data_IF_274717576826
#
_entry.id   IF_274717576826
#
_cell.length_a   1.000
_cell.length_b   1.000
_cell.length_c   1.000
_cell.angle_alpha   90.00
_cell.angle_beta   90.00
_cell.angle_gamma   90.00
#
_symmetry.space_group_name_H-M   'P 1'
#
loop_
_entity.id
_entity.type
_entity.pdbx_description
1 polymer ?
#
# COMPACT_ATOMS: atom_id res chain seq x y z
N UNK A 1 -131.98 -4.09 -7.52
CA UNK A 1 -130.51 -3.62 -8.59
C UNK A 1 -129.49 -4.36 -7.79
N UNK A 2 -128.85 -5.34 -8.90
CA UNK A 2 -127.97 -6.06 -8.65
C UNK A 2 -126.75 -6.06 -8.39
N UNK A 3 -126.45 -6.63 -7.55
CA UNK A 3 -124.86 -6.89 -6.92
C UNK A 3 -124.05 -6.82 -7.91
N UNK A 4 -123.21 -6.31 -8.08
CA UNK A 4 -121.91 -6.49 -9.38
C UNK A 4 -120.91 -7.59 -8.80
N UNK A 5 -120.87 -8.39 -9.43
CA UNK A 5 -120.18 -9.11 -10.04
C UNK A 5 -118.52 -9.07 -10.19
N UNK A 6 -118.02 -8.42 -9.68
CA UNK A 6 -116.52 -8.02 -10.35
C UNK A 6 -116.08 -8.74 -10.44
N UNK A 7 -115.31 -9.47 -11.37
CA UNK A 7 -114.21 -10.31 -11.84
C UNK A 7 -112.73 -10.40 -11.39
N UNK A 8 -112.22 -10.68 -9.75
CA UNK A 8 -111.23 -10.26 -9.35
C UNK A 8 -109.89 -10.78 -10.77
N UNK A 9 -109.56 -9.61 -10.92
CA UNK A 9 -108.28 -9.49 -11.51
C UNK A 9 -107.21 -9.62 -10.76
N UNK A 10 -106.28 -11.02 -10.29
CA UNK A 10 -105.33 -10.66 -9.63
C UNK A 10 -104.08 -10.03 -10.99
N UNK A 11 -103.78 -9.26 -10.66
CA UNK A 11 -102.84 -7.95 -10.87
C UNK A 11 -101.76 -8.68 -10.60
N UNK A 12 -100.39 -9.15 -11.29
CA UNK A 12 -98.83 -9.48 -11.19
C UNK A 12 -98.15 -8.03 -11.51
N UNK A 13 -97.05 -8.11 -11.27
CA UNK A 13 -96.10 -6.61 -11.65
C UNK A 13 -96.13 -6.56 -12.69
N UNK A 14 -96.16 -8.00 -13.77
CA UNK A 14 -95.79 -7.77 -14.93
C UNK A 14 -97.27 -7.31 -15.84
N UNK A 15 -98.59 -7.05 -14.88
CA UNK A 15 -99.48 -6.74 -15.65
C UNK A 15 -100.18 -5.38 -15.30
N UNK A 16 -98.84 -4.54 -14.50
CA UNK A 16 -98.91 -3.48 -14.77
C UNK A 16 -97.85 -2.38 -15.06
N UNK A 17 -97.01 -3.30 -15.59
CA UNK A 17 -95.55 -2.58 -15.96
C UNK A 17 -94.97 -2.14 -15.26
N UNK A 18 -95.39 -2.49 -13.62
CA UNK A 18 -94.51 -1.88 -12.91
C UNK A 18 -92.71 -2.22 -12.29
N UNK A 19 -92.39 -3.00 -13.21
CA UNK A 19 -90.80 -3.22 -13.67
C UNK A 19 -90.31 -3.29 -15.00
N UNK A 20 -89.94 -2.36 -15.51
CA UNK A 20 -89.39 -2.32 -17.22
C UNK A 20 -88.43 -3.37 -17.79
N UNK A 21 -89.12 -4.81 -18.41
CA UNK A 21 -88.76 -5.78 -19.03
C UNK A 21 -87.76 -5.92 -19.67
N UNK A 22 -87.16 -4.43 -20.56
CA UNK A 22 -86.26 -4.74 -21.05
C UNK A 22 -84.99 -3.71 -20.30
N UNK A 23 -85.08 -3.86 -19.50
CA UNK A 23 -83.79 -2.43 -18.35
C UNK A 23 -83.15 -3.94 -17.66
N UNK A 24 -81.67 -3.79 -17.77
CA UNK A 24 -80.93 -4.34 -17.31
C UNK A 24 -79.66 -3.84 -16.03
N UNK A 25 -79.70 -4.14 -15.03
CA UNK A 25 -78.14 -3.66 -14.20
C UNK A 25 -77.18 -4.87 -14.46
N UNK A 26 -76.23 -4.67 -14.60
CA UNK A 26 -74.68 -5.33 -15.25
C UNK A 26 -75.01 -6.08 -16.07
N UNK A 27 -75.71 -5.98 -17.33
CA UNK A 27 -76.47 -7.05 -18.19
C UNK A 27 -77.16 -8.02 -17.38
N UNK A 28 -77.30 -8.20 -16.59
CA UNK A 28 -78.70 -9.00 -15.57
C UNK A 28 -79.60 -8.34 -16.06
N UNK A 29 -81.31 -9.61 -16.32
CA UNK A 29 -82.20 -8.51 -16.49
C UNK A 29 -83.36 -8.21 -15.29
N UNK A 30 -84.25 -7.70 -15.10
CA UNK A 30 -84.58 -7.07 -14.13
C UNK A 30 -85.96 -8.25 -13.62
N UNK A 31 -85.94 -9.17 -14.21
CA UNK A 31 -87.39 -10.35 -13.93
C UNK A 31 -86.87 -11.49 -13.00
N UNK A 32 -85.76 -11.01 -12.31
CA UNK A 32 -86.05 -11.62 -10.54
C UNK A 32 -84.61 -10.59 -9.91
N UNK A 33 -84.83 -11.32 -8.55
CA UNK A 33 -83.60 -10.87 -7.54
C UNK A 33 -82.11 -10.88 -8.12
N UNK A 34 -81.52 -9.75 -8.11
CA UNK A 34 -79.98 -9.41 -8.92
C UNK A 34 -79.30 -9.96 -7.86
N UNK A 35 -77.61 -10.47 -7.83
CA UNK A 35 -77.14 -10.72 -7.34
C UNK A 35 -75.85 -10.47 -8.10
N UNK A 36 -74.60 -9.60 -7.76
CA UNK A 36 -73.77 -9.16 -8.29
C UNK A 36 -72.32 -9.50 -7.30
N UNK A 37 -71.22 -10.00 -8.47
CA UNK A 37 -70.50 -10.42 -7.69
C UNK A 37 -68.87 -9.10 -8.00
N UNK A 38 -67.90 -8.98 -7.65
CA UNK A 38 -67.15 -8.24 -8.02
C UNK A 38 -66.60 -8.36 -9.59
N UNK A 39 -66.44 -9.47 -9.73
CA UNK A 39 -66.57 -9.62 -11.26
C UNK A 39 -67.33 -9.08 -12.19
N UNK A 40 -68.81 -8.83 -11.77
CA UNK A 40 -69.99 -8.00 -12.52
C UNK A 40 -69.66 -6.60 -12.66
N UNK A 41 -69.17 -6.34 -11.75
CA UNK A 41 -69.05 -4.61 -11.10
C UNK A 41 -67.10 -4.52 -11.87
N UNK A 42 -66.46 -5.57 -12.28
CA UNK A 42 -64.87 -4.71 -12.51
C UNK A 42 -64.27 -4.38 -11.36
N UNK A 43 -64.84 -4.90 -10.10
CA UNK A 43 -63.99 -4.99 -8.37
C UNK A 43 -62.97 -6.15 -8.49
N UNK A 44 -62.04 -5.62 -7.67
CA UNK A 44 -61.76 -7.21 -7.14
C UNK A 44 -62.19 -7.69 -6.08
N UNK A 45 -61.78 -9.30 -5.84
CA UNK A 45 -62.27 -9.46 -4.82
C UNK A 45 -61.91 -8.73 -3.49
N UNK A 46 -62.14 -9.61 -2.51
CA UNK A 46 -61.59 -9.66 -1.17
C UNK A 46 -60.48 -10.06 -0.84
N UNK A 47 -60.28 -11.39 -1.25
CA UNK A 47 -58.97 -12.20 -1.92
C UNK A 47 -57.78 -11.51 -2.12
N UNK A 48 -58.27 -11.09 -3.40
CA UNK A 48 -57.37 -10.48 -4.59
C UNK A 48 -57.04 -8.77 -4.29
N UNK A 49 -57.83 -8.61 -3.27
CA UNK A 49 -57.29 -6.78 -2.88
C UNK A 49 -56.59 -7.45 -1.21
N UNK A 50 -56.55 -8.12 -0.58
CA UNK A 50 -55.85 -8.30 0.67
C UNK A 50 -54.59 -9.26 0.02
N UNK A 51 -54.69 -9.65 -0.97
CA UNK A 51 -53.13 -10.05 -1.69
C UNK A 51 -52.13 -9.10 -2.18
N UNK A 52 -52.91 -8.16 -2.26
CA UNK A 52 -52.17 -7.18 -2.93
C UNK A 52 -51.46 -5.78 -1.78
N UNK A 53 -52.41 -6.06 -0.64
CA UNK A 53 -52.35 -5.10 0.19
C UNK A 53 -50.80 -6.05 1.19
N UNK A 54 -51.11 -7.63 1.04
CA UNK A 54 -50.39 -8.28 1.94
C UNK A 54 -48.38 -7.93 1.05
N UNK A 55 -48.74 -7.84 -0.23
CA UNK A 55 -47.80 -8.29 -1.06
C UNK A 55 -47.59 -6.65 -0.86
N UNK A 56 -47.81 -5.42 -0.49
CA UNK A 56 -47.29 -4.14 -0.74
C UNK A 56 -46.75 -3.83 0.49
N UNK A 57 -47.57 -3.93 1.75
CA UNK A 57 -46.50 -4.01 3.11
C UNK A 57 -45.71 -5.24 3.27
N UNK A 58 -45.30 -6.45 2.74
CA UNK A 58 -44.13 -7.02 2.75
C UNK A 58 -43.03 -6.23 1.92
N UNK A 59 -43.02 -5.96 0.82
CA UNK A 59 -42.44 -5.20 -0.28
C UNK A 59 -42.07 -4.01 0.69
N UNK A 60 -42.32 -3.01 1.13
CA UNK A 60 -42.25 -2.21 2.11
C UNK A 60 -41.44 -2.24 3.50
N UNK A 61 -41.56 -3.63 4.01
CA UNK A 61 -40.69 -4.23 4.87
C UNK A 61 -39.23 -5.17 4.52
N UNK A 62 -38.90 -5.24 3.42
CA UNK A 62 -38.13 -6.14 2.95
C UNK A 62 -37.25 -5.17 2.30
N UNK A 63 -37.97 -4.06 1.76
CA UNK A 63 -36.96 -2.61 1.51
C UNK A 63 -36.29 -2.11 2.63
N UNK A 64 -37.52 -1.77 3.89
CA UNK A 64 -36.74 -1.30 4.99
C UNK A 64 -35.47 -2.08 5.60
N UNK A 65 -35.60 -2.99 5.73
CA UNK A 65 -34.88 -4.37 6.10
C UNK A 65 -33.25 -4.17 5.17
N UNK A 66 -33.20 -4.11 4.04
CA UNK A 66 -32.93 -3.56 3.28
C UNK A 66 -31.48 -2.55 3.55
N UNK A 67 -32.36 -1.24 3.52
CA UNK A 67 -31.71 -0.22 3.91
C UNK A 67 -31.34 -0.15 5.64
N UNK A 68 -31.92 -0.84 6.19
CA UNK A 68 -31.27 -1.26 7.53
C UNK A 68 -29.63 -1.69 7.78
N UNK A 69 -29.99 -2.60 6.58
CA UNK A 69 -28.53 -3.76 6.50
C UNK A 69 -27.74 -2.53 5.53
N UNK A 70 -28.10 -2.16 4.84
CA UNK A 70 -27.17 -1.27 4.29
C UNK A 70 -26.29 -0.11 4.92
N UNK A 71 -27.41 0.59 5.81
CA UNK A 71 -26.92 1.67 6.65
C UNK A 71 -25.99 0.72 7.54
N UNK A 72 -26.30 0.03 8.18
CA UNK A 72 -25.17 -0.83 9.02
C UNK A 72 -23.99 -1.14 8.81
N UNK A 73 -24.00 -2.01 7.01
CA UNK A 73 -22.72 -2.01 6.71
C UNK A 73 -21.57 -1.10 6.25
N UNK A 74 -22.23 0.02 5.57
CA UNK A 74 -21.78 1.47 5.58
C UNK A 74 -21.35 2.00 6.86
N UNK A 75 -21.66 2.05 7.86
CA UNK A 75 -21.47 2.81 9.23
C UNK A 75 -19.70 1.49 9.44
N UNK A 76 -20.39 -0.02 9.57
CA UNK A 76 -19.11 -0.96 9.88
C UNK A 76 -18.54 -0.63 9.21
N UNK A 77 -18.18 -0.33 7.75
CA UNK A 77 -17.01 0.20 6.19
C UNK A 77 -16.28 1.21 7.32
N UNK A 78 -17.09 2.37 7.59
CA UNK A 78 -16.28 3.67 8.37
C UNK A 78 -15.99 3.57 9.17
N UNK A 79 -16.48 2.85 10.22
CA UNK A 79 -15.76 2.88 11.61
C UNK A 79 -14.22 2.01 11.74
N UNK A 80 -14.14 0.95 10.59
CA UNK A 80 -13.03 -0.04 10.32
C UNK A 80 -12.30 0.80 9.66
N UNK A 81 -12.50 2.00 8.68
CA UNK A 81 -11.37 2.78 7.82
C UNK A 81 -10.98 3.80 9.04
N UNK A 82 -12.03 4.33 9.75
CA UNK A 82 -11.38 5.56 10.76
C UNK A 82 -10.19 4.76 12.01
N UNK A 83 -10.07 3.42 12.00
CA UNK A 83 -9.18 2.52 12.66
C UNK A 83 -7.77 2.27 12.18
N UNK A 84 -7.67 2.43 10.62
CA UNK A 84 -6.93 1.59 10.42
C UNK A 84 -5.15 2.51 10.24
N UNK A 85 -5.22 3.54 10.40
CA UNK A 85 -4.23 4.40 10.87
C UNK A 85 -4.57 4.88 11.95
N UNK A 86 -3.95 5.10 13.04
CA UNK A 86 -3.93 5.71 14.47
C UNK A 86 -3.35 6.90 14.67
N UNK A 87 -4.36 7.89 14.63
CA UNK A 87 -3.56 9.44 14.39
C UNK A 87 -2.36 9.66 15.40
N UNK A 88 -2.25 8.83 16.32
CA UNK A 88 -0.94 8.56 17.22
C UNK A 88 0.21 8.17 16.57
N UNK A 89 0.35 7.37 15.50
CA UNK A 89 0.99 6.90 14.89
C UNK A 89 2.15 7.87 14.48
N UNK A 90 3.56 7.65 14.68
CA UNK A 90 4.72 8.07 13.88
C UNK A 90 5.59 6.90 13.05
N UNK A 91 5.95 7.38 12.22
CA UNK A 91 7.20 6.99 11.67
C UNK A 91 8.32 8.20 12.17
N UNK A 92 9.45 7.60 12.99
CA UNK A 92 10.18 8.32 13.04
C UNK A 92 10.47 9.30 13.56
N UNK A 93 9.33 9.43 14.91
CA UNK A 93 8.32 11.16 15.30
C UNK A 93 8.20 11.92 14.49
N UNK A 94 7.63 11.48 13.28
CA UNK A 94 6.58 12.08 11.99
C UNK A 94 5.54 11.90 11.64
N UNK A 95 4.36 12.33 11.87
CA UNK A 95 2.87 12.23 12.27
C UNK A 95 2.70 11.77 10.64
N UNK A 96 2.23 10.78 10.58
CA UNK A 96 1.05 9.84 9.15
C UNK A 96 0.13 11.01 8.62
N UNK A 97 0.47 12.38 8.68
CA UNK A 97 -0.70 13.51 8.08
C UNK A 97 -0.22 13.67 6.58
N UNK A 98 0.53 12.95 6.22
CA UNK A 98 1.03 13.86 5.24
C UNK A 98 2.13 12.50 4.51
N UNK A 99 3.00 12.60 3.11
CA UNK A 99 3.54 12.00 2.71
C UNK A 99 5.35 12.04 3.76
N UNK A 100 5.93 11.29 3.76
CA UNK A 100 7.21 11.36 4.89
C UNK A 100 8.01 10.34 4.09
N UNK A 101 8.90 11.72 4.34
CA UNK A 101 10.29 11.44 3.87
C UNK A 101 11.23 11.48 4.91
N UNK A 102 12.34 10.49 4.59
CA UNK A 102 13.57 10.32 5.95
C UNK A 102 14.76 10.20 5.11
N UNK A 103 15.30 10.96 6.14
CA UNK A 103 16.74 11.33 5.83
C UNK A 103 17.94 10.06 6.36
N UNK A 104 18.87 10.53 6.55
CA UNK A 104 19.98 9.39 7.30
C UNK A 104 20.15 10.32 8.93
N UNK A 105 20.04 11.29 8.94
CA UNK A 105 19.45 11.83 10.47
C UNK A 105 18.16 10.82 11.01
N UNK A 106 17.23 10.84 10.55
CA UNK A 106 15.98 10.18 11.10
C UNK A 106 15.97 8.69 11.25
N UNK A 107 17.28 7.89 10.49
CA UNK A 107 17.37 6.25 11.02
C UNK A 107 18.77 6.23 11.81
N UNK A 108 19.16 6.99 12.25
CA UNK A 108 20.17 7.26 12.68
C UNK A 108 21.76 6.84 11.58
N UNK A 109 21.29 6.88 11.03
CA UNK A 109 22.69 6.37 9.43
C UNK A 109 23.72 7.40 9.90
N UNK A 110 24.73 7.14 8.63
CA UNK A 110 25.31 8.01 8.26
C UNK A 110 24.87 9.04 7.00
N UNK A 111 25.29 9.72 6.31
CA UNK A 111 25.00 10.68 4.99
C UNK A 111 26.02 9.79 4.13
N UNK A 112 25.69 9.78 2.65
CA UNK A 112 26.59 9.17 1.77
C UNK A 112 28.01 9.94 2.14
N UNK A 113 27.93 11.21 2.05
CA UNK A 113 29.51 12.28 2.43
C UNK A 113 30.03 12.19 3.55
N UNK A 114 29.61 11.50 4.51
CA UNK A 114 30.26 11.71 5.74
C UNK A 114 30.68 10.11 5.73
N UNK A 115 30.11 8.81 5.17
CA UNK A 115 30.44 7.52 4.63
C UNK A 115 32.29 7.79 3.88
N UNK A 116 31.90 8.40 2.80
CA UNK A 116 33.25 8.94 1.79
C UNK A 116 34.21 9.21 2.50
N UNK A 117 33.71 10.83 3.66
CA UNK A 117 35.32 11.02 4.05
C UNK A 117 35.56 9.92 5.17
N UNK A 118 34.97 9.08 5.64
CA UNK A 118 35.31 8.31 7.21
C UNK A 118 36.53 7.19 6.04
N UNK A 119 35.82 6.98 5.43
CA UNK A 119 36.38 5.71 4.31
C UNK A 119 37.91 6.28 4.14
N UNK A 120 38.19 7.96 3.27
CA UNK A 120 39.41 8.51 2.71
C UNK A 120 39.97 8.79 3.87
N UNK A 121 39.08 9.06 5.20
CA UNK A 121 40.29 9.43 6.37
C UNK A 121 40.70 7.91 7.10
N UNK A 122 40.46 6.89 6.62
CA UNK A 122 41.23 5.54 7.17
C UNK A 122 41.73 5.00 6.10
N UNK A 123 41.85 5.69 4.74
CA UNK A 123 43.20 5.11 4.03
C UNK A 123 43.92 5.80 3.57
N UNK A 124 43.91 7.52 3.88
CA UNK A 124 44.58 8.75 4.06
C UNK A 124 45.85 8.14 5.06
N UNK A 125 47.10 8.03 4.51
CA UNK A 125 48.67 7.88 4.67
C UNK A 125 49.22 6.02 5.18
N UNK A 126 47.72 5.35 4.98
CA UNK A 126 48.38 3.81 4.65
C UNK A 126 49.11 3.65 3.60
N UNK A 127 50.49 2.89 4.19
CA UNK A 127 51.23 1.92 3.10
C UNK A 127 50.13 1.40 1.66
N UNK A 128 50.48 1.93 0.99
CA UNK A 128 49.81 0.81 -0.13
C UNK A 128 50.79 0.12 -1.10
N UNK A 129 51.98 0.02 -1.06
CA UNK A 129 52.96 -0.76 -1.65
C UNK A 129 54.62 0.00 -0.82
N UNK A 130 55.40 -1.19 -1.54
CA UNK A 130 56.88 -0.91 -0.40
C UNK A 130 57.98 -1.70 -1.95
N UNK A 131 58.86 -0.75 -2.27
CA UNK A 131 60.07 -0.94 -3.10
C UNK A 131 61.32 -0.89 -2.88
N UNK A 132 61.94 -1.00 -3.29
CA UNK A 132 63.21 -0.13 -3.66
C UNK A 132 63.85 0.80 -4.61
N UNK A 133 64.28 2.11 -4.38
CA UNK A 133 64.29 2.68 -5.16
C UNK A 133 65.90 2.75 -5.94
N UNK A 134 66.48 4.04 -6.49
CA UNK A 134 67.60 3.15 -7.48
C UNK A 134 68.67 3.24 -6.38
N UNK A 135 69.72 2.40 -7.32
CA UNK A 135 70.94 1.76 -7.02
C UNK A 135 71.92 2.62 -6.61
N UNK A 136 72.28 2.74 -5.46
CA UNK A 136 73.69 3.97 -5.51
C UNK A 136 74.83 3.02 -4.94
N UNK A 137 76.02 3.58 -5.46
CA UNK A 137 76.88 2.67 -5.30
C UNK A 137 78.22 3.09 -4.76
N UNK A 138 78.12 3.53 -3.73
CA UNK A 138 79.70 4.32 -2.98
C UNK A 138 80.95 4.10 -3.61
N UNK A 139 81.71 4.92 -3.28
CA UNK A 139 83.21 4.07 -3.41
C UNK A 139 83.36 3.08 -2.11
N UNK A 140 84.71 2.19 -2.72
CA UNK A 140 85.05 1.41 -1.91
C UNK A 140 85.49 1.68 -0.14
N UNK A 141 85.15 0.78 0.39
CA UNK A 141 85.03 0.68 1.96
C UNK A 141 85.38 -0.50 2.53
N UNK A 142 85.91 -0.19 3.83
CA UNK A 142 86.77 -1.36 4.51
C UNK A 142 86.20 -2.37 5.14
N UNK A 143 86.32 -3.40 5.41
CA UNK A 143 84.99 -4.49 6.14
C UNK A 143 84.90 -4.42 7.33
N UNK A 144 86.31 -3.84 8.12
CA UNK A 144 86.90 -3.51 9.44
C UNK A 144 85.82 -2.53 10.03
N UNK A 145 85.53 -1.38 9.99
CA UNK A 145 85.01 -0.59 9.98
C UNK A 145 83.00 -0.45 10.60
N UNK A 146 82.69 0.14 11.35
CA UNK A 146 81.39 0.45 11.30
C UNK A 146 80.80 0.99 10.26
N UNK A 147 80.32 1.10 9.10
CA UNK A 147 79.69 1.50 7.75
C UNK A 147 78.33 0.79 7.87
N UNK A 148 77.41 1.93 8.08
CA UNK A 148 76.00 1.74 7.77
C UNK A 148 75.88 2.31 6.35
N UNK A 149 74.92 1.78 5.92
CA UNK A 149 73.82 2.49 4.83
C UNK A 149 73.31 3.66 5.36
N UNK A 150 73.17 4.71 3.94
CA UNK A 150 72.48 5.54 5.27
C UNK A 150 70.61 5.91 5.45
N UNK A 151 70.59 6.31 6.40
CA UNK A 151 69.02 6.54 7.20
C UNK A 151 68.15 5.98 5.88
N UNK A 152 67.46 4.86 6.07
CA UNK A 152 66.31 4.76 4.94
C UNK A 152 66.46 4.03 4.13
N UNK A 153 67.78 3.43 3.58
CA UNK A 153 68.41 2.60 2.87
C UNK A 153 68.26 1.20 3.62
N UNK A 154 68.62 0.33 2.36
CA UNK A 154 69.02 -1.09 2.46
C UNK A 154 69.79 -1.06 1.49
N UNK A 155 71.10 -2.04 2.35
CA UNK A 155 72.21 -2.84 1.49
C UNK A 155 71.54 -3.64 0.37
N UNK A 156 71.52 -4.05 -0.45
CA UNK A 156 71.31 -4.82 -1.63
C UNK A 156 72.28 -5.76 -2.69
N UNK A 157 73.27 -5.12 -2.34
CA UNK A 157 74.75 -6.20 -2.56
C UNK A 157 75.67 -6.11 -1.89
N UNK A 158 76.58 -6.95 -1.79
CA UNK A 158 77.52 -6.69 -1.33
C UNK A 158 79.20 -7.77 -1.95
N UNK A 159 79.92 -7.22 -2.53
CA UNK A 159 80.60 -8.02 -3.25
C UNK A 159 82.47 -7.38 -2.64
N UNK A 160 83.26 -8.45 -2.05
CA UNK A 160 84.49 -8.44 -1.79
C UNK A 160 85.25 -7.75 -3.15
N UNK A 161 86.10 -6.86 -3.18
CA UNK A 161 87.53 -6.47 -3.98
C UNK A 161 88.75 -7.22 -4.01
N UNK A 162 88.74 -8.10 -4.71
CA UNK A 162 89.70 -9.05 -4.72
C UNK A 162 91.20 -8.33 -5.35
N UNK A 163 91.33 -7.27 -5.41
CA UNK A 163 92.90 -6.64 -5.62
C UNK A 163 93.29 -6.44 -4.01
N UNK A 164 92.41 -6.41 -3.06
CA UNK A 164 92.51 -6.09 -1.40
C UNK A 164 92.23 -6.99 -0.70
N UNK A 165 92.89 -6.77 0.68
CA UNK A 165 92.37 -7.91 1.45
C UNK A 165 91.01 -7.82 2.71
N UNK A 166 91.25 -6.39 2.31
CA UNK A 166 89.77 -6.13 3.50
C UNK A 166 89.08 -5.05 2.24
N UNK A 167 88.70 -4.73 1.37
CA UNK A 167 88.19 -4.01 0.66
C UNK A 167 86.56 -4.68 0.00
N UNK A 168 85.97 -3.79 0.32
CA UNK A 168 84.20 -4.21 0.09
C UNK A 168 83.69 -3.24 -1.18
N UNK A 169 83.31 -3.66 -1.91
CA UNK A 169 82.27 -2.99 -2.71
C UNK A 169 80.83 -2.86 -2.39
N UNK A 170 80.15 -2.20 -2.17
CA UNK A 170 78.54 -2.66 -1.32
C UNK A 170 77.52 -1.74 -2.76
N UNK A 171 76.48 -2.03 -2.83
CA UNK A 171 75.65 -1.23 -3.16
C UNK A 171 74.10 -1.37 -1.98
N UNK A 172 73.66 0.18 -2.04
CA UNK A 172 72.24 0.63 -1.17
C UNK A 172 71.59 0.71 -2.06
N UNK A 173 70.02 0.86 -1.69
CA UNK A 173 68.77 1.32 -1.90
C UNK A 173 68.00 2.37 -1.33
N UNK A 174 67.43 3.31 -1.08
CA UNK A 174 66.10 3.85 -0.38
C UNK A 174 65.11 2.82 -0.41
N UNK A 175 64.54 2.83 0.41
CA UNK A 175 63.45 1.92 0.73
C UNK A 175 62.59 2.72 0.60
N UNK A 176 61.37 3.16 -0.16
CA UNK A 176 60.17 3.29 -1.02
C UNK A 176 59.23 2.72 -0.26
N UNK A 177 58.17 3.92 0.41
CA UNK A 177 56.59 3.66 0.06
C UNK A 177 55.86 4.33 -0.34
N UNK A 178 54.53 3.96 -1.05
CA UNK A 178 53.35 4.70 -1.79
C UNK A 178 52.48 4.62 -0.94
N UNK A 179 52.45 5.49 -0.96
CA UNK A 179 51.22 6.65 -0.33
C UNK A 179 50.68 7.56 -0.61
N UNK A 180 49.06 7.54 -0.39
CA UNK A 180 48.35 8.25 -1.11
C UNK A 180 48.58 8.73 -2.84
N UNK A 181 49.09 7.72 -3.38
CA UNK A 181 49.43 7.46 -5.02
C UNK A 181 50.47 8.18 -5.22
N UNK A 182 51.20 8.59 -4.09
CA UNK A 182 52.69 8.74 -4.38
C UNK A 182 54.17 8.19 -3.21
N UNK A 183 55.10 7.61 -4.28
CA UNK A 183 56.18 7.48 -3.92
C UNK A 183 56.70 7.94 -2.93
N UNK A 184 57.49 7.89 -1.89
CA UNK A 184 57.63 8.35 -0.74
C UNK A 184 59.13 7.66 -0.37
N UNK A 185 60.29 8.17 -0.12
CA UNK A 185 61.39 7.83 0.72
C UNK A 185 61.28 7.82 1.97
N UNK A 186 61.73 6.40 3.02
CA UNK A 186 61.65 6.89 4.11
C UNK A 186 63.07 7.61 4.51
N UNK A 187 62.85 8.62 5.58
CA UNK A 187 63.70 9.22 6.28
C UNK A 187 63.84 8.04 7.44
N UNK A 188 64.94 7.43 7.90
CA UNK A 188 64.82 7.00 9.50
C UNK A 188 65.18 7.63 9.62
N UNK A 189 64.45 7.51 11.18
CA UNK A 189 64.59 8.07 12.94
C UNK A 189 65.91 8.69 12.73
N UNK A 190 66.27 9.55 13.05
CA UNK A 190 67.63 10.37 13.43
C UNK A 190 68.26 10.02 14.59
#
# INVERSE_FOLDING_TARGET
>A
MSKPTGKLIRLTAGNVGAVPVGRKVNNKPLSADISLSAGDVGAYSKTETDNKVADAKKAGTDAQTKANAASTAATNANNNANGRVPSGRKVNGKPLTSDITLGAGDVGAYTKAETDSKISMSSNGAVMNIRRGAPVNPPKQNEYGPKESPAGCIVTSVRHDPTTSYGIFFTYRPLQILVNGAWKTLAGDA
#
